data_IF_753140038297
#
_entry.id   IF_753140038297
#
_cell.length_a   1.000
_cell.length_b   1.000
_cell.length_c   1.000
_cell.angle_alpha   90.00
_cell.angle_beta   90.00
_cell.angle_gamma   90.00
#
_symmetry.space_group_name_H-M   'P 1'
#
loop_
_entity.id
_entity.type
_entity.pdbx_description
1 polymer ?
#
# COMPACT_ATOMS: atom_id res chain seq x y z
N UNK A 1 13.16 -6.30 4.54
CA UNK A 1 12.86 -7.79 3.69
C UNK A 1 12.35 -7.20 2.28
N UNK A 2 12.88 -7.94 0.93
CA UNK A 2 12.39 -7.13 -0.28
C UNK A 2 11.13 -8.47 -0.59
N UNK A 3 10.58 -7.17 -0.96
CA UNK A 3 8.83 -8.26 -1.33
C UNK A 3 9.16 -9.09 -2.50
N UNK A 4 9.94 -8.64 -3.93
CA UNK A 4 9.99 -9.39 -4.83
C UNK A 4 11.04 -11.26 -4.20
N UNK A 5 12.03 -10.77 -3.46
CA UNK A 5 12.33 -12.28 -3.28
C UNK A 5 11.22 -13.04 -1.98
N UNK A 6 10.55 -11.95 -0.96
CA UNK A 6 9.40 -13.00 -0.33
C UNK A 6 8.37 -13.61 -1.32
N UNK A 7 7.86 -13.13 -2.08
CA UNK A 7 6.78 -14.05 -3.21
C UNK A 7 7.37 -14.93 -4.04
N UNK A 8 8.62 -14.85 -4.60
CA UNK A 8 9.38 -15.87 -5.27
C UNK A 8 9.81 -17.18 -4.33
N UNK A 9 10.15 -16.94 -3.29
CA UNK A 9 10.28 -17.83 -1.84
C UNK A 9 9.10 -18.95 -1.71
N UNK A 10 8.08 -18.34 -2.22
CA UNK A 10 6.75 -18.86 -2.33
C UNK A 10 6.51 -19.66 -3.11
N UNK A 11 6.35 -19.23 -4.36
CA UNK A 11 6.46 -19.57 -5.47
C UNK A 11 7.34 -20.87 -5.48
N UNK A 12 8.67 -20.65 -5.51
CA UNK A 12 9.57 -21.74 -5.42
C UNK A 12 9.12 -23.05 -3.72
N UNK A 13 8.01 -22.96 -3.31
CA UNK A 13 8.00 -23.76 -1.99
C UNK A 13 8.96 -23.81 -1.15
N UNK A 14 9.90 -22.78 -0.78
CA UNK A 14 10.36 -22.51 -0.04
C UNK A 14 9.73 -21.97 1.65
N UNK A 15 8.91 -20.90 0.94
CA UNK A 15 8.11 -20.98 2.42
C UNK A 15 6.03 -20.83 2.17
N UNK A 16 5.08 -21.52 3.18
CA UNK A 16 4.39 -21.67 2.97
C UNK A 16 3.07 -20.39 2.55
N UNK A 17 3.27 -19.11 3.52
CA UNK A 17 2.66 -18.32 3.44
C UNK A 17 3.70 -16.82 3.83
N UNK A 18 3.31 -15.44 3.27
CA UNK A 18 3.57 -14.40 3.66
C UNK A 18 2.78 -13.04 3.48
N UNK A 19 3.03 -12.50 4.89
CA UNK A 19 1.59 -11.16 5.33
C UNK A 19 2.25 -10.02 4.27
N UNK A 20 1.72 -9.25 3.64
CA UNK A 20 1.80 -8.38 2.98
C UNK A 20 0.52 -7.04 2.68
N UNK A 21 0.51 -6.21 2.40
CA UNK A 21 -0.18 -5.38 2.82
C UNK A 21 -1.56 -5.66 0.94
N UNK A 22 -2.82 -5.73 1.49
CA UNK A 22 -3.60 -6.22 0.50
C UNK A 22 -2.89 -5.58 -1.11
N UNK A 23 -2.78 -4.52 -1.46
CA UNK A 23 -2.85 -3.52 -2.60
C UNK A 23 -1.70 -4.32 -3.18
N UNK A 24 -0.29 -4.58 -2.35
CA UNK A 24 1.05 -4.80 -2.73
C UNK A 24 0.48 -6.63 -3.35
N UNK A 25 -0.14 -7.73 -1.98
CA UNK A 25 -0.21 -8.98 -2.53
C UNK A 25 -1.09 -9.01 -3.50
N UNK A 26 -2.46 -8.50 -3.77
CA UNK A 26 -2.92 -8.43 -5.09
C UNK A 26 -2.43 -7.96 -6.58
N UNK A 27 -1.08 -7.16 -6.35
CA UNK A 27 -0.67 -6.58 -7.45
C UNK A 27 0.62 -8.08 -8.06
N UNK A 28 0.97 -8.85 -6.57
CA UNK A 28 1.99 -9.98 -6.93
C UNK A 28 1.46 -11.17 -6.91
N UNK A 29 0.23 -11.32 -7.02
CA UNK A 29 -0.16 -12.60 -7.14
C UNK A 29 -0.51 -13.09 -8.61
N UNK A 30 -1.36 -11.69 -9.08
CA UNK A 30 -1.37 -11.57 -10.61
C UNK A 30 -0.30 -11.34 -11.85
N UNK A 31 0.84 -11.05 -11.55
CA UNK A 31 2.61 -11.20 -12.46
C UNK A 31 2.94 -13.02 -12.01
N UNK A 32 2.73 -13.05 -10.71
CA UNK A 32 3.05 -14.71 -10.42
C UNK A 32 2.61 -15.46 -10.62
N UNK A 33 1.16 -16.05 -10.88
CA UNK A 33 0.06 -16.46 -11.30
C UNK A 33 -0.13 -17.45 -9.54
N UNK A 34 0.05 -16.59 -8.34
CA UNK A 34 -0.37 -17.19 -6.89
C UNK A 34 -1.88 -16.86 -6.49
N UNK A 35 -2.21 -16.81 -5.56
CA UNK A 35 -2.99 -16.16 -4.78
C UNK A 35 -3.54 -15.90 -3.85
N UNK A 36 -4.03 -14.98 -3.34
CA UNK A 36 -4.12 -14.28 -1.56
C UNK A 36 -5.06 -15.81 -1.24
N UNK A 37 -4.55 -16.24 0.07
CA UNK A 37 -5.27 -17.01 0.74
C UNK A 37 -6.06 -16.87 1.93
N UNK A 38 -5.93 -15.24 2.52
CA UNK A 38 -6.71 -14.95 3.38
C UNK A 38 -6.79 -13.49 3.49
N UNK A 39 -7.63 -12.81 3.78
CA UNK A 39 -7.84 -11.28 4.71
C UNK A 39 -8.71 -11.19 5.78
N UNK A 40 -8.02 -10.63 6.26
CA UNK A 40 -8.42 -9.85 7.61
C UNK A 40 -7.96 -8.51 7.79
N UNK A 41 -9.01 -8.04 9.04
CA UNK A 41 -8.91 -6.29 8.71
C UNK A 41 -8.11 -6.44 10.05
N UNK A 42 -6.89 -5.53 10.19
CA UNK A 42 -6.22 -5.11 11.29
C UNK A 42 -7.07 -3.99 12.36
N UNK A 43 -6.75 -4.96 13.45
CA UNK A 43 -7.74 -3.73 14.51
C UNK A 43 -7.48 -2.25 14.44
N UNK A 44 -5.68 -2.03 14.54
CA UNK A 44 -5.32 -0.89 14.11
C UNK A 44 -5.94 0.00 12.94
N UNK A 45 -5.99 1.11 12.14
CA UNK A 45 -5.62 1.57 10.84
C UNK A 45 -4.34 1.54 10.28
N UNK A 46 -3.79 1.24 9.57
CA UNK A 46 -2.50 1.73 8.73
C UNK A 46 -2.96 2.86 7.70
N UNK A 47 -3.21 3.89 8.13
CA UNK A 47 -3.46 5.17 7.29
C UNK A 47 -2.12 5.49 6.59
N UNK A 48 -2.17 5.65 5.40
CA UNK A 48 -0.73 5.98 5.25
C UNK A 48 -0.19 7.34 4.85
N UNK A 49 0.81 8.08 5.56
CA UNK A 49 0.96 9.05 5.90
C UNK A 49 2.81 9.72 5.17
N UNK A 50 2.97 10.70 4.77
CA UNK A 50 4.36 11.08 4.32
C UNK A 50 5.08 11.37 5.61
N UNK A 51 5.87 11.00 5.72
CA UNK A 51 7.27 10.95 7.19
C UNK A 51 7.90 12.28 6.46
N UNK A 52 8.34 13.21 7.79
CA UNK A 52 8.98 14.25 7.86
C UNK A 52 10.07 14.32 8.85
N UNK A 53 11.54 14.91 9.20
CA UNK A 53 12.22 14.97 10.39
C UNK A 53 11.31 16.16 11.22
N UNK A 54 11.66 15.39 12.37
CA UNK A 54 10.98 16.16 13.56
C UNK A 54 11.22 17.68 13.34
N UNK A 55 10.15 18.08 13.74
CA UNK A 55 10.69 20.15 13.55
C UNK A 55 10.23 20.67 12.11
N UNK A 56 9.87 19.66 11.37
CA UNK A 56 9.72 20.21 9.99
C UNK A 56 8.36 20.89 9.94
N UNK A 57 7.89 21.56 10.73
CA UNK A 57 6.44 22.07 11.17
C UNK A 57 5.68 22.70 9.58
N UNK A 58 6.82 23.75 9.40
CA UNK A 58 6.30 24.17 8.30
C UNK A 58 5.85 23.59 6.86
N UNK A 59 6.55 22.63 7.07
CA UNK A 59 6.67 21.70 5.54
C UNK A 59 5.07 21.06 6.18
N UNK A 60 5.16 20.33 7.46
CA UNK A 60 4.22 19.45 7.25
C UNK A 60 2.54 20.21 7.21
N UNK A 61 2.93 21.31 7.41
CA UNK A 61 1.53 22.82 7.43
C UNK A 61 1.41 22.31 5.84
N UNK A 62 1.97 22.92 4.91
CA UNK A 62 2.16 23.30 3.50
C UNK A 62 1.48 21.97 3.06
N UNK A 63 1.99 20.81 3.26
CA UNK A 63 2.06 19.13 3.17
C UNK A 63 0.18 18.84 3.22
N UNK A 64 -0.14 19.30 4.27
CA UNK A 64 -1.31 18.85 5.14
C UNK A 64 -2.65 19.92 3.92
N UNK A 65 -1.83 20.90 3.83
CA UNK A 65 -3.06 21.76 3.27
C UNK A 65 -2.97 21.41 1.39
N UNK A 66 -2.03 21.04 0.75
CA UNK A 66 -1.94 20.58 -0.26
C UNK A 66 -2.93 19.25 -0.47
N UNK A 67 -2.45 18.47 0.73
CA UNK A 67 -3.33 17.23 0.28
C UNK A 67 -4.72 17.21 0.97
N UNK A 68 -5.07 18.21 1.56
CA UNK A 68 -6.63 19.11 1.90
C UNK A 68 -7.23 19.04 0.09
N UNK A 69 -6.71 19.74 -0.83
CA UNK A 69 -6.92 20.10 -1.32
C UNK A 69 -7.17 19.60 -2.46
N UNK A 70 -6.47 18.34 -2.95
CA UNK A 70 -6.47 17.07 -3.65
C UNK A 70 -7.77 15.84 -3.40
N UNK A 71 -7.44 16.34 -1.61
CA UNK A 71 -8.87 15.19 -1.52
C UNK A 71 -10.22 15.96 -2.07
N UNK A 72 -10.33 17.15 -1.98
CA UNK A 72 -11.68 18.26 -2.11
C UNK A 72 -11.48 18.08 -3.63
N UNK A 73 -10.41 18.01 -4.34
CA UNK A 73 -10.81 18.32 -5.89
C UNK A 73 -10.94 16.91 -6.48
N UNK A 74 -10.81 15.84 -5.59
CA UNK A 74 -11.06 14.50 -5.70
C UNK A 74 -10.36 13.78 -6.76
N UNK A 75 -9.13 14.82 -6.65
CA UNK A 75 -7.72 13.84 -7.46
C UNK A 75 -7.26 12.38 -6.59
N UNK A 76 -7.13 12.86 -5.90
CA UNK A 76 -6.91 11.37 -4.53
C UNK A 76 -7.67 9.86 -5.38
N UNK A 77 -9.22 10.68 -5.10
CA UNK A 77 -10.03 9.85 -5.62
C UNK A 77 -9.59 8.77 -7.15
N UNK A 78 -9.34 9.70 -8.03
CA UNK A 78 -8.76 9.44 -9.24
C UNK A 78 -6.91 8.82 -9.41
N UNK A 79 -6.75 8.88 -8.56
CA UNK A 79 -5.33 7.40 -8.31
C UNK A 79 -5.08 6.64 -7.56
N UNK A 80 -6.30 6.75 -6.70
CA UNK A 80 -6.70 5.33 -5.80
C UNK A 80 -7.79 4.35 -7.03
N UNK A 81 -8.50 5.06 -7.64
CA UNK A 81 -9.23 3.94 -8.74
C UNK A 81 -8.03 3.92 -9.94
N UNK A 82 -7.36 4.36 -10.22
CA UNK A 82 -6.10 3.93 -11.03
C UNK A 82 -5.00 2.96 -10.56
N UNK A 83 -4.61 3.01 -9.19
CA UNK A 83 -3.48 2.87 -9.05
C UNK A 83 -3.92 1.28 -8.06
N UNK A 84 -4.76 1.41 -7.16
CA UNK A 84 -5.16 0.46 -5.81
C UNK A 84 -6.22 0.17 -6.18
N UNK A 85 -7.22 0.33 -6.96
CA UNK A 85 -9.03 -0.41 -7.04
C UNK A 85 -8.40 -1.58 -7.77
N UNK A 86 -9.13 -2.54 -7.03
CA UNK A 86 -8.62 -4.07 -7.83
C UNK A 86 -9.07 -4.41 -9.00
N UNK A 87 -8.36 -4.60 -10.02
CA UNK A 87 -8.29 -4.77 -11.57
C UNK A 87 -8.42 -6.41 -11.62
#
# INVERSE_FOLDING_TARGET
>A
MDINVAVLDIKNGRVDAFLLGLPVAYSKVKELGLKVALEFPLETSEDPAIVLPKGSDEMKQKLNEIIKEIKEDGTIKQLEDKWIKQQ
#
